data_IF_198053674218
#
_entry.id   IF_198053674218
#
_cell.length_a   1.000
_cell.length_b   1.000
_cell.length_c   1.000
_cell.angle_alpha   90.00
_cell.angle_beta   90.00
_cell.angle_gamma   90.00
#
_symmetry.space_group_name_H-M   'P 1'
#
loop_
_entity.id
_entity.type
_entity.pdbx_description
1 polymer ?
#
# COMPACT_ATOMS: atom_id res chain seq x y z
N UNK A 1 32.82 0.87 -17.20
CA UNK A 1 31.91 -0.29 -16.95
C UNK A 1 30.72 0.46 -16.36
N UNK A 2 29.48 0.71 -16.86
CA UNK A 2 28.65 1.35 -16.14
C UNK A 2 28.13 0.56 -15.32
N UNK A 3 27.31 0.22 -14.07
CA UNK A 3 26.48 -0.44 -13.28
C UNK A 3 25.25 -0.29 -13.81
N UNK A 4 24.49 -1.24 -14.66
CA UNK A 4 23.16 -1.79 -14.61
C UNK A 4 22.39 -1.07 -13.94
N UNK A 5 22.29 0.39 -13.64
CA UNK A 5 21.04 0.69 -12.43
C UNK A 5 19.87 1.48 -13.37
N UNK A 6 19.19 0.02 -12.46
CA UNK A 6 17.55 0.75 -12.94
C UNK A 6 17.41 2.03 -12.59
N UNK A 7 17.24 3.22 -13.67
CA UNK A 7 16.74 4.20 -13.17
C UNK A 7 15.53 4.57 -12.93
N UNK A 8 15.32 4.79 -11.44
CA UNK A 8 13.45 4.54 -10.82
C UNK A 8 12.73 5.57 -12.00
N UNK A 9 13.44 5.96 -12.79
CA UNK A 9 11.99 6.90 -13.98
C UNK A 9 11.53 6.13 -15.18
N UNK A 10 12.27 4.52 -15.35
CA UNK A 10 11.80 3.66 -16.06
C UNK A 10 10.87 2.56 -15.64
N UNK A 11 10.09 2.59 -14.01
CA UNK A 11 9.70 1.64 -13.41
C UNK A 11 8.09 2.21 -13.36
N UNK A 12 7.38 1.96 -14.75
CA UNK A 12 5.82 2.26 -14.58
C UNK A 12 4.94 1.48 -13.65
N UNK A 13 5.04 0.41 -12.65
CA UNK A 13 4.41 -0.45 -11.78
C UNK A 13 5.60 -1.13 -11.14
N UNK A 14 4.80 -1.52 -10.18
CA UNK A 14 5.80 -2.39 -8.68
C UNK A 14 4.46 -3.28 -8.34
N UNK A 15 5.25 -4.56 -8.80
CA UNK A 15 3.89 -6.21 -8.47
C UNK A 15 4.19 -6.82 -7.34
N UNK A 16 3.78 -7.81 -6.82
CA UNK A 16 4.00 -9.04 -5.78
C UNK A 16 2.88 -9.51 -5.94
N UNK A 17 2.85 -11.15 -6.34
CA UNK A 17 2.46 -12.11 -6.24
C UNK A 17 2.07 -12.36 -4.60
N UNK A 18 0.84 -13.14 -4.04
CA UNK A 18 0.89 -13.55 -2.87
C UNK A 18 -0.63 -14.80 -3.10
N UNK A 19 -0.51 -15.86 -3.13
CA UNK A 19 -0.94 -17.06 -2.99
C UNK A 19 -2.06 -17.27 -4.39
N UNK A 20 -1.12 -16.47 -5.56
CA UNK A 20 -2.03 -16.71 -7.01
C UNK A 20 -2.74 -15.66 -6.85
N UNK A 21 -3.27 -14.23 -6.22
CA UNK A 21 -3.11 -13.06 -6.40
C UNK A 21 -2.05 -12.09 -6.62
N UNK A 22 -2.48 -10.95 -7.62
CA UNK A 22 -1.49 -10.20 -7.57
C UNK A 22 -1.71 -8.52 -6.95
N UNK A 23 -0.88 -8.30 -6.33
CA UNK A 23 -0.84 -6.80 -6.09
C UNK A 23 -0.05 -5.72 -6.67
N UNK A 24 -0.43 -4.56 -7.09
CA UNK A 24 0.09 -3.67 -8.22
C UNK A 24 0.64 -2.82 -8.07
N UNK A 25 1.01 -1.73 -7.78
CA UNK A 25 0.68 0.29 -7.57
C UNK A 25 1.62 0.59 -9.14
N UNK A 26 0.55 1.47 -9.42
CA UNK A 26 0.63 2.20 -11.06
C UNK A 26 1.96 3.06 -10.60
N UNK A 27 2.67 3.66 -11.50
CA UNK A 27 3.79 4.93 -11.85
C UNK A 27 2.79 6.08 -11.84
N UNK A 28 2.63 6.59 -11.54
CA UNK A 28 2.07 8.41 -12.17
C UNK A 28 2.76 8.99 -11.92
N UNK A 29 2.66 10.64 -11.95
CA UNK A 29 3.40 11.71 -11.24
C UNK A 29 3.14 12.33 -9.91
N UNK A 30 2.31 11.39 -9.29
CA UNK A 30 2.01 11.49 -7.75
C UNK A 30 2.71 10.85 -7.05
N UNK A 31 3.67 9.66 -7.85
CA UNK A 31 4.09 8.60 -7.12
C UNK A 31 5.84 9.32 -6.89
N UNK A 32 6.56 8.99 -6.25
CA UNK A 32 8.21 9.56 -5.96
C UNK A 32 9.05 8.17 -6.30
N UNK A 33 9.00 7.26 -5.48
CA UNK A 33 9.52 6.02 -5.18
C UNK A 33 8.68 4.83 -4.89
N UNK A 34 9.01 3.42 -4.80
CA UNK A 34 8.73 2.05 -4.76
C UNK A 34 9.45 1.33 -3.67
N UNK A 35 8.37 0.75 -2.91
CA UNK A 35 9.48 -0.44 -2.32
C UNK A 35 8.53 -1.57 -2.48
N UNK A 36 9.15 -2.94 -2.12
CA UNK A 36 8.93 -4.49 -1.85
C UNK A 36 9.03 -4.52 0.01
N UNK A 37 8.24 -5.25 0.42
CA UNK A 37 8.53 -5.72 1.91
C UNK A 37 7.24 -6.31 2.45
N UNK A 38 8.03 -7.67 2.95
CA UNK A 38 7.41 -9.11 3.56
C UNK A 38 7.68 -9.04 5.04
N UNK A 39 6.46 -9.63 5.88
CA UNK A 39 6.35 -9.35 7.27
C UNK A 39 6.19 -11.12 7.89
N UNK A 40 7.21 -11.48 8.32
CA UNK A 40 7.36 -13.03 8.82
C UNK A 40 7.02 -13.77 9.66
N UNK A 41 6.27 -14.45 10.59
CA UNK A 41 6.45 -14.85 11.85
C UNK A 41 7.18 -15.93 11.78
N UNK A 42 7.79 -15.46 13.05
CA UNK A 42 8.65 -17.30 13.67
C UNK A 42 7.99 -17.38 14.73
N UNK A 43 7.31 -18.87 14.92
CA UNK A 43 6.81 -19.04 16.01
C UNK A 43 8.11 -19.56 17.22
N UNK A 44 8.69 -19.23 17.71
CA UNK A 44 9.86 -19.62 18.58
C UNK A 44 9.37 -20.97 19.65
N UNK A 45 8.83 -22.10 18.97
CA UNK A 45 8.86 -22.92 20.16
C UNK A 45 10.03 -22.95 21.10
N UNK A 46 9.93 -22.50 22.63
CA UNK A 46 10.78 -23.37 23.60
C UNK A 46 10.37 -24.41 23.52
N UNK A 47 11.83 -25.39 23.23
CA UNK A 47 11.80 -26.75 23.66
C UNK A 47 11.91 -27.99 22.49
N UNK A 48 11.62 -27.13 20.98
CA UNK A 48 11.96 -28.30 19.86
C UNK A 48 11.41 -28.07 18.26
N UNK A 49 12.24 -28.05 17.40
CA UNK A 49 12.12 -28.10 16.46
C UNK A 49 11.56 -26.65 15.36
N UNK A 50 12.46 -25.91 15.27
CA UNK A 50 11.65 -24.55 14.56
C UNK A 50 10.80 -25.00 13.43
N UNK A 51 9.22 -24.64 13.86
CA UNK A 51 8.70 -24.25 12.49
C UNK A 51 9.17 -23.76 11.40
N UNK A 52 8.64 -24.11 10.39
CA UNK A 52 8.53 -23.35 9.38
C UNK A 52 8.10 -22.01 9.34
N UNK A 53 9.04 -20.65 8.60
CA UNK A 53 8.99 -19.82 8.86
C UNK A 53 7.57 -19.25 8.06
N UNK A 54 6.41 -19.26 8.36
CA UNK A 54 5.24 -18.78 7.81
C UNK A 54 5.03 -17.11 7.50
N UNK A 55 4.86 -17.05 6.44
CA UNK A 55 4.71 -15.38 6.19
C UNK A 55 3.04 -14.97 6.14
N UNK A 56 3.41 -13.93 6.87
CA UNK A 56 1.99 -13.51 7.31
C UNK A 56 1.51 -12.14 6.23
N UNK A 57 1.89 -11.22 5.87
CA UNK A 57 1.78 -10.25 5.04
C UNK A 57 3.12 -10.24 4.38
N UNK A 58 2.32 -9.86 3.04
CA UNK A 58 3.10 -8.99 2.11
C UNK A 58 2.80 -8.01 1.64
N UNK A 59 3.47 -6.90 1.65
CA UNK A 59 3.26 -5.76 0.61
C UNK A 59 4.13 -4.63 -0.25
N UNK A 60 3.62 -4.41 -1.39
CA UNK A 60 4.02 -3.13 -1.80
C UNK A 60 3.71 -2.03 -1.23
N UNK A 61 4.55 -0.74 -1.11
CA UNK A 61 4.29 0.51 -0.92
C UNK A 61 5.11 1.69 -1.81
N UNK A 62 4.62 2.58 -1.73
CA UNK A 62 5.29 4.01 -2.22
C UNK A 62 5.27 5.00 -1.32
N UNK A 63 5.79 6.14 -1.49
CA UNK A 63 6.07 7.43 -1.24
C UNK A 63 5.62 8.32 -2.22
N UNK A 64 4.44 9.36 -1.65
CA UNK A 64 3.98 10.38 -2.53
C UNK A 64 4.66 11.47 -2.73
N UNK A 65 5.09 11.85 -4.13
CA UNK A 65 5.75 13.34 -4.33
C UNK A 65 5.10 14.47 -3.83
N UNK A 66 5.91 15.48 -3.49
CA UNK A 66 5.60 16.88 -2.84
C UNK A 66 4.72 16.72 -1.48
N UNK A 67 4.82 15.53 -0.51
CA UNK A 67 4.78 15.66 1.07
C UNK A 67 5.83 16.20 1.58
N UNK A 68 5.40 17.14 2.53
CA UNK A 68 6.47 17.77 3.42
C UNK A 68 5.25 17.65 5.04
N UNK A 69 5.44 16.53 5.76
CA UNK A 69 6.79 15.35 6.28
C UNK A 69 5.95 14.18 4.91
N UNK A 70 6.96 13.84 4.51
CA UNK A 70 6.65 12.41 3.46
C UNK A 70 5.77 11.01 3.53
N UNK A 71 4.99 10.93 2.80
CA UNK A 71 3.86 10.35 3.09
C UNK A 71 3.84 9.11 2.59
N UNK A 72 3.96 7.59 3.15
CA UNK A 72 3.92 6.50 2.69
C UNK A 72 2.53 6.12 2.70
N UNK A 73 2.40 5.31 1.58
CA UNK A 73 1.34 4.16 1.25
C UNK A 73 1.70 2.76 0.96
N UNK A 74 1.15 2.03 1.56
CA UNK A 74 0.75 0.35 1.76
C UNK A 74 -0.03 -0.27 1.47
N UNK A 75 0.39 -1.21 0.59
CA UNK A 75 -0.71 -1.60 -0.35
C UNK A 75 -0.55 -3.56 0.81
N UNK A 76 -1.14 -3.55 1.73
CA UNK A 76 -0.93 -4.54 2.09
C UNK A 76 -2.07 -6.28 1.88
N UNK A 77 -1.31 -7.46 1.62
CA UNK A 77 -2.46 -8.11 2.00
C UNK A 77 -2.13 -9.32 3.04
N UNK A 78 -3.34 -9.98 3.71
CA UNK A 78 -2.84 -10.77 4.22
C UNK A 78 -2.86 -12.53 3.29
N UNK A 79 -1.80 -13.03 3.86
CA UNK A 79 -1.48 -14.28 2.91
C UNK A 79 -2.33 -15.55 3.47
N UNK A 80 -3.13 -15.49 4.22
CA UNK A 80 -4.04 -16.66 4.56
C UNK A 80 -5.63 -16.25 4.06
N UNK A 81 -6.10 -14.82 4.50
CA UNK A 81 -7.41 -14.68 3.77
C UNK A 81 -7.50 -13.86 2.87
N UNK A 82 -6.17 -13.57 2.22
CA UNK A 82 -6.18 -12.45 0.88
C UNK A 82 -7.01 -11.11 1.40
N UNK A 83 -7.63 -10.97 2.46
CA UNK A 83 -8.09 -9.60 2.41
C UNK A 83 -6.99 -8.73 2.52
N UNK A 84 -7.09 -6.94 1.66
CA UNK A 84 -6.15 -6.14 1.48
C UNK A 84 -6.36 -5.04 2.41
N UNK A 85 -5.34 -4.22 2.28
CA UNK A 85 -6.12 -2.94 3.41
C UNK A 85 -4.60 -1.78 3.18
N UNK A 86 -4.90 -0.45 2.66
CA UNK A 86 -4.17 0.33 2.16
C UNK A 86 -4.42 0.85 3.21
N UNK A 87 -2.66 1.34 4.04
CA UNK A 87 -1.94 1.99 5.04
C UNK A 87 -1.97 3.29 4.31
N UNK A 88 -2.05 4.58 4.85
CA UNK A 88 -1.16 5.83 4.79
C UNK A 88 -1.04 6.59 5.82
N UNK A 89 0.24 6.82 5.85
CA UNK A 89 0.53 7.96 6.87
C UNK A 89 1.87 8.52 6.81
N UNK A 90 2.04 9.53 7.52
CA UNK A 90 3.19 10.05 7.43
C UNK A 90 4.33 9.44 8.05
N UNK A 91 5.45 9.61 7.46
CA UNK A 91 6.71 9.50 8.16
C UNK A 91 7.92 10.13 8.37
N UNK A 92 8.83 10.12 9.02
CA UNK A 92 9.85 11.32 9.56
C UNK A 92 10.94 11.25 8.15
N UNK A 93 11.27 10.53 7.34
CA UNK A 93 11.63 10.37 6.17
C UNK A 93 11.97 8.69 5.50
N UNK A 94 11.46 9.25 4.21
CA UNK A 94 11.91 8.05 3.39
C UNK A 94 12.88 7.20 3.72
N UNK A 95 12.28 5.87 3.02
CA UNK A 95 13.19 4.68 3.20
C UNK A 95 13.37 3.85 2.25
N UNK A 96 14.67 3.23 1.65
CA UNK A 96 14.78 2.16 0.52
C UNK A 96 13.62 1.41 0.98
N UNK A 97 13.84 0.72 2.14
CA UNK A 97 12.49 -0.42 1.54
C UNK A 97 11.64 -0.50 2.51
N UNK A 98 10.67 0.60 2.90
CA UNK A 98 10.03 1.28 3.11
C UNK A 98 9.43 0.32 5.13
N UNK A 99 10.06 -0.56 4.94
CA UNK A 99 9.24 -1.27 6.38
C UNK A 99 10.16 -0.35 7.66
N UNK A 100 11.12 0.47 7.54
CA UNK A 100 12.04 0.92 8.53
C UNK A 100 11.67 2.45 8.69
N UNK A 101 10.63 2.73 7.35
CA UNK A 101 10.31 4.06 7.92
C UNK A 101 8.90 4.33 9.47
N UNK A 102 9.82 5.44 10.33
CA UNK A 102 9.54 5.63 11.53
C UNK A 102 8.08 6.72 11.19
N UNK A 103 7.03 6.03 11.01
CA UNK A 103 5.79 6.25 11.48
C UNK A 103 5.33 7.93 12.38
N UNK A 104 5.12 9.35 11.46
CA UNK A 104 4.84 9.96 12.77
C UNK A 104 3.97 9.64 13.56
N UNK A 105 3.80 9.88 14.83
CA UNK A 105 3.22 9.42 15.80
C UNK A 105 1.65 9.83 15.58
N UNK A 106 0.74 9.32 15.36
CA UNK A 106 -0.46 10.19 15.65
C UNK A 106 -0.30 10.64 16.95
N UNK A 107 -0.67 12.17 17.06
CA UNK A 107 -0.78 12.97 18.97
C UNK A 107 -1.93 12.42 19.23
N UNK A 108 -2.67 11.57 18.95
CA UNK A 108 -3.39 10.88 19.99
C UNK A 108 -3.62 9.14 19.73
N UNK A 109 -4.25 8.16 20.78
CA UNK A 109 -4.85 6.60 21.06
C UNK A 109 -5.84 6.92 20.16
N UNK A 110 -5.85 7.57 19.21
CA UNK A 110 -7.43 7.65 18.67
C UNK A 110 -7.89 6.62 17.96
N UNK A 111 -8.73 5.72 18.07
CA UNK A 111 -9.67 4.31 17.03
C UNK A 111 -9.41 5.00 15.60
N UNK A 112 -8.52 3.57 14.88
CA UNK A 112 -8.88 3.69 13.73
C UNK A 112 -9.52 2.85 13.26
N UNK A 113 -10.67 4.53 12.35
CA UNK A 113 -11.28 3.98 11.69
C UNK A 113 -10.84 3.71 10.60
N UNK A 114 -11.65 2.28 9.91
CA UNK A 114 -11.67 1.64 8.86
C UNK A 114 -12.43 2.01 7.92
N UNK A 115 -12.61 2.23 6.56
CA UNK A 115 -13.29 2.36 5.68
C UNK A 115 -13.67 0.72 4.55
N UNK A 116 -13.92 0.22 5.00
CA UNK A 116 -13.97 -0.83 4.39
C UNK A 116 -15.57 -1.27 3.41
N UNK A 117 -14.83 -2.44 2.27
CA UNK A 117 -15.95 -2.88 1.63
C UNK A 117 -15.91 -4.46 0.84
N UNK A 118 -16.47 -5.20 1.15
CA UNK A 118 -16.69 -6.38 0.77
C UNK A 118 -16.60 -6.79 -0.76
N UNK A 119 -16.00 -7.41 -1.44
CA UNK A 119 -15.63 -8.11 -2.90
C UNK A 119 -15.14 -9.31 -3.01
N UNK A 120 -16.00 -10.10 -3.82
CA UNK A 120 -15.68 -11.23 -4.12
C UNK A 120 -15.27 -12.48 -3.02
N UNK A 121 -15.82 -11.91 -1.76
CA UNK A 121 -15.80 -13.16 -0.77
C UNK A 121 -14.31 -12.48 0.09
N UNK A 122 -13.97 -11.44 -0.17
CA UNK A 122 -12.45 -10.80 0.47
C UNK A 122 -12.82 -9.39 1.06
N UNK A 123 -12.34 -8.55 2.08
CA UNK A 123 -12.50 -7.60 2.92
C UNK A 123 -11.38 -6.49 2.34
N UNK A 124 -12.17 -5.09 1.53
CA UNK A 124 -10.84 -4.38 1.31
C UNK A 124 -10.97 -3.15 2.20
N UNK A 125 -10.02 -2.92 2.65
CA UNK A 125 -9.69 -1.74 3.66
C UNK A 125 -9.16 -0.55 3.28
N UNK A 126 -9.45 0.84 3.79
CA UNK A 126 -8.69 1.96 3.84
C UNK A 126 -8.56 2.28 5.11
N UNK A 127 -7.51 2.09 5.51
CA UNK A 127 -7.00 2.86 7.22
C UNK A 127 -7.02 4.28 7.44
N UNK A 128 -8.12 5.02 7.61
CA UNK A 128 -8.02 6.41 7.95
C UNK A 128 -6.77 6.54 9.15
N UNK A 129 -6.10 7.46 8.63
CA UNK A 129 -5.45 8.26 9.02
C UNK A 129 -5.42 9.93 8.73
N UNK A 130 -4.56 10.67 9.68
CA UNK A 130 -4.61 11.98 9.50
C UNK A 130 -4.34 12.30 8.40
N UNK A 131 -3.60 12.05 7.51
CA UNK A 131 -3.51 12.21 5.73
C UNK A 131 -4.55 11.97 5.43
N UNK A 132 -5.62 11.17 5.31
CA UNK A 132 -6.84 11.09 4.60
C UNK A 132 -8.24 11.98 4.90
N UNK A 133 -7.95 12.99 3.96
CA UNK A 133 -9.51 13.49 4.22
C UNK A 133 -10.77 12.74 4.41
N UNK A 134 -11.08 11.89 3.13
CA UNK A 134 -12.19 11.09 3.18
C UNK A 134 -11.88 9.43 2.67
N UNK A 135 -12.45 8.60 2.56
CA UNK A 135 -12.59 7.49 2.11
C UNK A 135 -13.88 7.31 0.93
N UNK A 136 -13.98 6.44 -0.20
CA UNK A 136 -15.02 6.41 -0.91
C UNK A 136 -15.38 5.20 -1.71
N UNK A 137 -16.76 4.62 -1.64
CA UNK A 137 -16.62 2.86 -3.09
C UNK A 137 -16.59 4.04 -3.98
N UNK A 138 -15.59 2.96 -5.22
CA UNK A 138 -15.87 3.03 -6.59
C UNK A 138 -16.57 1.37 -7.21
N UNK A 139 -17.34 1.69 -8.33
CA UNK A 139 -17.59 0.25 -8.84
C UNK A 139 -16.83 -0.64 -8.84
N UNK A 140 -15.50 -0.49 -9.18
CA UNK A 140 -14.93 -1.64 -9.21
C UNK A 140 -13.82 -1.67 -7.56
N UNK A 141 -14.11 -1.25 -6.86
CA UNK A 141 -13.42 -1.28 -5.48
C UNK A 141 -13.75 -0.18 -4.79
N UNK A 142 -12.75 0.80 -3.81
CA UNK A 142 -12.28 1.78 -2.88
C UNK A 142 -11.17 2.93 -3.48
N UNK A 143 -11.39 4.39 -2.66
CA UNK A 143 -10.60 5.26 -2.86
C UNK A 143 -10.47 5.80 -1.76
N UNK A 144 -9.34 6.65 -1.87
CA UNK A 144 -9.62 7.90 -0.75
C UNK A 144 -8.92 9.30 -1.43
N UNK A 145 -9.09 10.14 -0.35
CA UNK A 145 -8.55 11.56 -1.14
C UNK A 145 -7.49 11.91 0.35
N UNK A 146 -6.48 12.30 -0.28
CA UNK A 146 -5.59 12.95 0.89
C UNK A 146 -5.86 14.54 0.84
N UNK A 147 -5.30 14.81 2.03
CA UNK A 147 -5.68 16.47 2.59
C UNK A 147 -4.25 16.55 2.00
N UNK A 148 -3.11 16.83 1.94
CA UNK A 148 -2.40 17.66 1.46
C UNK A 148 -1.09 16.03 0.96
N UNK A 149 -0.53 16.13 -0.20
CA UNK A 149 -1.01 16.53 -1.47
C UNK A 149 -2.25 16.17 -1.81
N UNK A 150 -3.27 17.07 -2.45
CA UNK A 150 -4.02 16.89 -2.92
C UNK A 150 -4.33 16.01 -4.32
N UNK A 151 -4.54 14.69 -3.76
CA UNK A 151 -4.07 13.41 -4.56
C UNK A 151 -5.21 12.26 -4.20
N UNK A 152 -5.92 11.40 -4.87
CA UNK A 152 -6.60 10.80 -5.45
C UNK A 152 -5.80 9.60 -5.19
N UNK A 153 -6.25 8.15 -4.51
CA UNK A 153 -5.95 6.85 -4.55
C UNK A 153 -6.93 6.27 -4.97
N UNK A 154 -6.83 4.95 -5.71
CA UNK A 154 -8.26 5.11 -6.05
C UNK A 154 -7.62 2.89 -5.87
N UNK A 155 -7.97 1.82 -5.43
CA UNK A 155 -7.85 0.56 -5.36
C UNK A 155 -8.84 -0.10 -6.47
N UNK A 156 -8.59 -0.77 -7.87
CA UNK A 156 -9.28 -1.13 -8.49
C UNK A 156 -8.99 -3.28 -8.45
N UNK A 157 -10.30 -3.25 -8.04
CA UNK A 157 -10.27 -4.78 -7.67
C UNK A 157 -10.57 -6.08 -9.03
N UNK A 158 -9.96 -6.82 -9.57
CA UNK A 158 -10.35 -7.19 -10.90
C UNK A 158 -9.93 -8.78 -10.57
N UNK A 159 -10.91 -9.43 -10.49
CA UNK A 159 -10.47 -11.04 -10.27
C UNK A 159 -9.70 -11.36 -9.09
N UNK A 160 -8.49 -11.96 -9.50
CA UNK A 160 -7.35 -11.88 -8.97
C UNK A 160 -6.17 -10.80 -8.62
N UNK A 161 -6.70 -9.96 -9.06
CA UNK A 161 -6.03 -8.41 -8.93
C UNK A 161 -6.39 -7.57 -8.27
N UNK A 162 -5.59 -7.04 -7.67
CA UNK A 162 -5.79 -5.31 -6.60
C UNK A 162 -4.71 -4.03 -7.66
N UNK A 163 -4.88 -3.18 -7.87
CA UNK A 163 -4.43 -2.20 -8.04
C UNK A 163 -4.47 -0.91 -7.82
N UNK A 164 -3.20 -0.60 -7.26
CA UNK A 164 -3.71 0.81 -6.65
C UNK A 164 -2.84 1.95 -7.50
N UNK A 165 -3.72 3.27 -7.72
CA UNK A 165 -3.45 4.53 -8.91
C UNK A 165 -3.50 5.75 -8.06
N UNK A 166 -2.57 6.64 -8.52
CA UNK A 166 -2.86 7.90 -7.91
C UNK A 166 -3.45 8.88 -8.91
N UNK A 167 -4.19 9.62 -8.86
CA UNK A 167 -4.62 10.78 -10.22
C UNK A 167 -4.36 12.39 -9.68
N UNK A 168 -5.26 13.03 -9.64
CA UNK A 168 -5.65 14.45 -9.43
C UNK A 168 -6.98 13.96 -8.63
N UNK A 169 -6.97 15.00 -7.55
CA UNK A 169 -8.23 14.87 -6.43
C UNK A 169 -9.60 14.56 -7.22
N UNK A 170 -10.10 15.19 -8.54
CA UNK A 170 -11.49 15.21 -9.80
C UNK A 170 -10.78 14.67 -10.77
N UNK A 171 -9.71 13.54 -11.06
CA UNK A 171 -9.52 12.80 -12.44
C UNK A 171 -9.81 11.57 -11.57
N UNK A 172 -10.77 10.82 -12.92
CA UNK A 172 -10.72 9.31 -12.85
C UNK A 172 -9.43 8.63 -13.16
N UNK A 173 -9.29 7.31 -12.34
CA UNK A 173 -8.07 6.66 -12.88
C UNK A 173 -8.70 5.84 -14.08
N UNK A 174 -7.31 6.38 -15.11
CA UNK A 174 -7.06 5.80 -16.21
C UNK A 174 -6.61 4.23 -16.06
N UNK A 175 -7.47 3.30 -16.49
CA UNK A 175 -6.59 2.04 -16.39
C UNK A 175 -6.53 1.71 -18.03
N UNK A 176 -4.92 1.54 -18.63
CA UNK A 176 -4.67 0.92 -19.49
C UNK A 176 -5.22 -0.07 -20.02
N UNK A 177 -6.12 -0.27 -21.23
CA UNK A 177 -6.98 -1.69 -21.61
C UNK A 177 -5.77 -2.32 -21.77
#
# INVERSE_FOLDING_TARGET
MGKLGYSPDNITSVERVVGGRTLTILKSKYVDSFFVASEASRDWSFGGAALPTEMEKQWIGCYLKNSDPPIQCNLIMNAKSFDVTLECYEVKAKTKKGINARKLKPVTKEIQETFNKMLINNNYNIVKSSVVERGFSTPTGLGCIFKKPAVRAELVIRSRSVLLGFTGPNEVLKLAG
#
